data_IF_649630217957
#
_entry.id   IF_649630217957
#
_cell.length_a   1.000
_cell.length_b   1.000
_cell.length_c   1.000
_cell.angle_alpha   90.00
_cell.angle_beta   90.00
_cell.angle_gamma   90.00
#
_symmetry.space_group_name_H-M   'P 1'
#
loop_
_entity.id
_entity.type
_entity.pdbx_description
1 polymer ?
#
# COMPACT_ATOMS: atom_id res chain seq x y z
N UNK A 1 -42.06 11.42 -12.63
CA UNK A 1 -41.79 12.55 -13.87
C UNK A 1 -41.12 13.33 -12.64
N UNK A 2 -39.49 13.18 -13.41
CA UNK A 2 -38.58 14.21 -14.21
C UNK A 2 -38.60 15.15 -14.97
N UNK A 3 -38.51 16.60 -15.11
CA UNK A 3 -36.94 16.94 -15.69
C UNK A 3 -36.79 18.18 -14.47
N UNK A 4 -35.13 18.98 -15.02
CA UNK A 4 -33.99 18.65 -15.62
C UNK A 4 -32.93 18.96 -15.63
N UNK A 5 -31.81 18.84 -15.99
CA UNK A 5 -30.62 19.40 -15.68
C UNK A 5 -30.51 21.28 -15.84
N UNK A 6 -29.47 21.96 -15.37
CA UNK A 6 -29.01 23.04 -15.63
C UNK A 6 -27.18 23.07 -15.29
N UNK A 7 -26.42 23.37 -16.44
CA UNK A 7 -25.23 23.58 -16.02
C UNK A 7 -24.32 24.32 -15.86
N UNK A 8 -23.07 24.68 -14.86
CA UNK A 8 -22.45 25.51 -15.90
C UNK A 8 -20.89 25.85 -14.76
N UNK A 9 -20.19 25.87 -14.90
CA UNK A 9 -18.66 26.69 -14.92
C UNK A 9 -17.62 26.48 -13.67
N UNK A 10 -16.62 25.89 -13.79
CA UNK A 10 -15.22 26.09 -13.38
C UNK A 10 -14.52 27.16 -12.20
N UNK A 11 -14.10 26.57 -11.51
CA UNK A 11 -12.54 27.00 -11.39
C UNK A 11 -11.97 26.36 -9.77
N UNK A 12 -10.65 26.67 -9.45
CA UNK A 12 -9.87 26.93 -8.71
C UNK A 12 -9.52 25.74 -7.42
N UNK A 13 -8.01 25.06 -7.08
CA UNK A 13 -7.53 24.94 -6.23
C UNK A 13 -8.31 25.49 -4.58
N UNK A 14 -8.99 24.73 -4.26
CA UNK A 14 -9.16 25.33 -2.48
C UNK A 14 -9.68 23.98 -1.54
N UNK A 15 -8.58 23.68 -0.51
CA UNK A 15 -8.83 22.47 0.26
C UNK A 15 -9.97 22.04 0.83
N UNK A 16 -10.34 21.19 0.18
CA UNK A 16 -11.76 20.47 0.49
C UNK A 16 -11.15 19.13 0.81
N UNK A 17 -11.04 18.73 2.31
CA UNK A 17 -11.45 17.83 2.93
C UNK A 17 -12.78 17.26 3.45
N UNK A 18 -13.55 16.50 2.62
CA UNK A 18 -14.59 16.03 3.07
C UNK A 18 -14.71 15.27 4.08
N UNK A 19 -15.24 16.02 5.31
CA UNK A 19 -15.55 15.00 6.22
C UNK A 19 -17.24 15.78 6.30
N UNK A 20 -18.36 13.99 6.46
CA UNK A 20 -19.89 14.21 7.00
C UNK A 20 -19.82 12.83 6.75
N UNK A 21 -20.96 12.06 7.19
CA UNK A 21 -21.18 12.36 8.14
C UNK A 21 -22.14 11.13 9.16
N UNK A 22 -22.59 11.20 10.42
CA UNK A 22 -23.35 10.64 11.65
C UNK A 22 -22.56 10.04 12.27
N UNK A 23 -22.90 10.56 14.09
CA UNK A 23 -23.64 10.20 14.87
C UNK A 23 -23.01 9.42 16.01
N UNK A 24 -21.15 9.19 16.05
CA UNK A 24 -20.86 8.00 17.13
C UNK A 24 -19.52 9.22 17.49
N UNK A 25 -19.20 9.67 18.37
CA UNK A 25 -18.12 9.83 19.31
C UNK A 25 -17.35 8.43 19.16
N UNK A 26 -17.13 7.71 17.90
CA UNK A 26 -16.01 7.18 17.63
C UNK A 26 -14.32 7.51 17.26
N UNK A 27 -13.75 7.89 18.46
CA UNK A 27 -12.08 8.07 18.06
C UNK A 27 -11.89 7.55 16.81
N UNK A 28 -11.92 7.54 16.14
CA UNK A 28 -11.48 7.05 14.31
C UNK A 28 -9.68 6.83 14.76
N UNK A 29 -9.23 5.95 14.84
CA UNK A 29 -8.22 5.69 15.09
C UNK A 29 -7.42 5.79 13.59
N UNK A 30 -6.59 6.31 13.19
CA UNK A 30 -5.80 6.13 12.07
C UNK A 30 -5.12 5.06 12.35
N UNK A 31 -5.06 4.51 11.58
CA UNK A 31 -4.07 3.56 11.28
C UNK A 31 -3.60 3.00 9.48
N UNK A 32 -2.19 2.90 9.95
CA UNK A 32 -1.89 2.88 8.14
C UNK A 32 -1.54 1.06 8.28
N UNK A 33 -1.09 0.77 7.35
CA UNK A 33 -1.13 -0.68 6.87
C UNK A 33 -0.51 -0.65 5.39
N UNK A 34 0.78 -1.47 5.41
CA UNK A 34 1.10 -2.08 4.39
C UNK A 34 1.17 -3.30 3.54
N UNK A 35 1.53 -3.29 2.55
CA UNK A 35 1.43 -5.00 1.91
C UNK A 35 2.59 -4.63 0.86
N UNK A 36 3.52 -5.80 1.13
CA UNK A 36 4.48 -5.98 -0.11
C UNK A 36 4.39 -7.02 -1.03
N UNK A 37 5.18 -6.92 -2.15
CA UNK A 37 4.57 -8.29 -2.87
C UNK A 37 6.20 -8.51 -4.09
N UNK A 38 6.83 -9.51 -4.51
CA UNK A 38 7.40 -9.71 -5.35
C UNK A 38 6.98 -10.43 -7.11
N UNK A 39 7.69 -10.77 -7.99
CA UNK A 39 7.42 -11.47 -8.80
C UNK A 39 8.64 -11.40 -9.85
N UNK A 40 9.91 -12.67 -9.16
CA UNK A 40 10.54 -13.11 -9.17
C UNK A 40 11.21 -13.54 -10.84
N UNK A 41 12.35 -12.89 -11.47
CA UNK A 41 12.95 -12.94 -12.62
C UNK A 41 11.81 -12.40 -14.06
N UNK A 42 11.14 -11.40 -13.60
CA UNK A 42 10.15 -10.89 -14.30
C UNK A 42 10.64 -10.25 -15.47
N UNK A 43 11.92 -9.45 -15.84
CA UNK A 43 12.38 -9.38 -16.61
C UNK A 43 13.38 -10.55 -17.57
N UNK A 44 13.55 -10.25 -18.79
CA UNK A 44 13.83 -11.78 -19.50
C UNK A 44 15.47 -11.56 -20.00
N UNK A 45 16.41 -10.07 -20.02
CA UNK A 45 17.36 -9.52 -20.19
C UNK A 45 18.04 -9.55 -19.28
N UNK A 46 17.48 -9.40 -18.02
CA UNK A 46 18.82 -9.20 -17.13
C UNK A 46 17.91 -10.35 -15.79
N UNK A 47 17.02 -10.97 -15.35
CA UNK A 47 16.58 -12.16 -14.95
C UNK A 47 16.30 -11.10 -13.14
N UNK A 48 16.13 -9.81 -13.47
CA UNK A 48 16.07 -8.75 -12.45
C UNK A 48 14.05 -9.57 -12.22
N UNK A 49 14.21 -9.53 -10.85
CA UNK A 49 12.30 -9.30 -9.85
C UNK A 49 12.21 -7.99 -10.05
N UNK A 50 10.26 -7.99 -10.38
CA UNK A 50 9.89 -6.63 -9.74
C UNK A 50 9.13 -6.53 -8.05
N UNK A 51 10.02 -5.52 -7.84
CA UNK A 51 9.28 -5.47 -6.44
C UNK A 51 7.96 -4.42 -6.30
N UNK A 52 7.10 -3.89 -5.37
CA UNK A 52 6.08 -3.56 -5.34
C UNK A 52 5.41 -3.76 -3.75
N UNK A 53 4.90 -2.35 -3.58
CA UNK A 53 4.47 -2.07 -2.22
C UNK A 53 3.58 -1.23 -2.42
N UNK A 54 2.06 -0.67 -1.53
CA UNK A 54 1.37 -0.22 -1.03
C UNK A 54 1.13 0.09 0.75
N UNK A 55 1.15 1.42 1.23
CA UNK A 55 0.58 1.50 1.83
C UNK A 55 -0.74 2.60 1.99
N UNK A 56 -1.92 2.08 3.03
CA UNK A 56 -3.23 3.05 3.46
C UNK A 56 -3.25 3.13 4.34
N UNK A 57 -3.84 4.38 4.47
CA UNK A 57 -4.66 5.02 5.83
C UNK A 57 -6.13 4.97 5.52
N UNK A 58 -6.54 4.39 6.73
CA UNK A 58 -8.23 4.17 6.53
C UNK A 58 -8.41 3.49 5.32
N UNK A 59 -7.64 2.43 4.80
CA UNK A 59 -8.30 2.10 3.36
C UNK A 59 -7.71 3.14 2.05
N UNK A 60 -7.28 4.26 2.77
CA UNK A 60 -7.40 5.45 1.31
C UNK A 60 -5.22 4.57 0.93
N UNK A 61 -5.25 5.06 -0.19
CA UNK A 61 -3.83 4.33 -0.47
C UNK A 61 -3.25 5.82 -0.48
N UNK A 62 -1.94 5.55 0.32
CA UNK A 62 -1.51 7.15 0.71
C UNK A 62 0.31 6.72 0.06
N UNK A 63 0.90 6.03 0.22
CA UNK A 63 2.22 5.73 -0.48
C UNK A 63 2.35 4.55 -1.27
N UNK A 64 2.98 4.13 -3.33
CA UNK A 64 3.41 3.18 -3.26
C UNK A 64 4.83 3.18 -4.44
N UNK A 65 4.92 1.43 -4.32
CA UNK A 65 5.90 1.46 -5.10
C UNK A 65 5.56 0.72 -6.34
N UNK A 66 6.52 0.25 -7.55
CA UNK A 66 6.29 -0.13 -8.46
C UNK A 66 7.64 -0.24 -9.18
N UNK A 67 8.84 -1.21 -9.12
CA UNK A 67 10.57 -0.76 -8.87
C UNK A 67 10.64 -2.11 -9.42
N UNK A 68 11.65 -2.42 -10.78
CA UNK A 68 12.87 -3.66 -10.68
C UNK A 68 13.57 -3.24 -9.78
N UNK A 69 14.15 -4.46 -8.89
CA UNK A 69 15.04 -4.79 -7.98
C UNK A 69 16.46 -4.43 -8.66
N UNK A 70 16.95 -4.17 -7.62
CA UNK A 70 18.83 -3.69 -8.67
C UNK A 70 19.54 -4.71 -8.51
N UNK A 71 19.21 -5.72 -7.63
CA UNK A 71 20.13 -7.12 -7.13
C UNK A 71 19.07 -8.24 -8.24
N UNK A 72 19.49 -9.30 -8.56
CA UNK A 72 19.19 -10.88 -9.28
C UNK A 72 18.71 -11.51 -7.81
N UNK A 73 17.94 -12.05 -7.75
CA UNK A 73 17.51 -12.74 -6.31
C UNK A 73 17.61 -14.01 -6.87
N UNK A 74 17.77 -14.57 -5.86
CA UNK A 74 18.53 -16.45 -6.54
C UNK A 74 16.70 -17.33 -6.19
N UNK A 75 15.69 -16.71 -5.39
CA UNK A 75 14.86 -17.34 -5.55
C UNK A 75 13.55 -15.86 -5.11
N UNK A 76 12.35 -16.56 -5.37
CA UNK A 76 11.05 -15.98 -4.88
C UNK A 76 11.01 -15.52 -3.70
N UNK A 77 11.67 -16.13 -2.56
CA UNK A 77 11.44 -15.93 -1.43
C UNK A 77 12.30 -14.59 -1.39
N UNK A 78 13.92 -14.73 -1.82
CA UNK A 78 14.44 -13.22 -1.71
C UNK A 78 14.54 -12.41 -2.06
N UNK A 79 13.31 -12.53 -3.37
CA UNK A 79 12.72 -11.34 -4.22
C UNK A 79 11.92 -10.43 -3.17
N UNK A 80 11.07 -11.43 -2.79
CA UNK A 80 10.02 -11.17 -1.35
C UNK A 80 9.97 -10.62 -0.53
N UNK A 81 11.62 -11.10 0.10
CA UNK A 81 12.39 -10.59 1.15
C UNK A 81 12.80 -9.16 0.86
N UNK A 82 13.14 -8.75 -0.17
CA UNK A 82 14.07 -7.42 -0.70
C UNK A 82 12.54 -6.68 -0.86
N UNK A 83 11.46 -7.20 -0.98
CA UNK A 83 10.69 -6.18 -1.62
C UNK A 83 9.63 -5.75 -0.07
N UNK A 84 9.77 -6.92 0.92
CA UNK A 84 9.78 -6.76 2.24
C UNK A 84 10.80 -5.44 2.91
N UNK A 85 11.52 -5.81 2.96
CA UNK A 85 12.95 -4.52 3.07
C UNK A 85 12.52 -3.22 3.00
N UNK A 86 12.21 -2.87 1.81
CA UNK A 86 12.13 -1.88 1.31
C UNK A 86 10.71 -0.96 1.65
N UNK A 87 9.62 -1.96 1.57
CA UNK A 87 8.55 -1.46 2.23
C UNK A 87 8.87 -1.19 3.76
N UNK A 88 9.20 -1.84 4.49
CA UNK A 88 9.59 -1.63 6.01
C UNK A 88 10.07 -0.07 6.03
N UNK A 89 11.40 0.19 5.34
CA UNK A 89 12.40 1.52 4.98
C UNK A 89 11.28 2.71 4.68
N UNK A 90 10.16 2.38 4.00
CA UNK A 90 8.92 3.11 3.64
C UNK A 90 8.18 3.44 4.68
N UNK A 91 7.98 2.48 5.38
CA UNK A 91 7.30 2.43 6.54
C UNK A 91 7.64 2.98 7.81
N UNK A 92 9.00 3.47 8.26
CA UNK A 92 9.31 3.89 8.78
C UNK A 92 9.39 5.63 8.39
N UNK A 93 9.90 5.86 7.07
CA UNK A 93 9.77 7.29 6.59
C UNK A 93 8.15 7.61 6.70
N UNK A 94 7.19 7.14 6.43
CA UNK A 94 5.57 7.22 6.89
C UNK A 94 5.25 7.90 8.46
N UNK A 95 6.05 6.44 9.31
CA UNK A 95 5.66 7.19 10.53
C UNK A 95 6.33 8.46 11.03
N UNK A 96 7.39 8.59 11.11
CA UNK A 96 7.96 9.97 11.12
C UNK A 96 6.98 10.77 10.46
N UNK A 97 7.26 10.69 9.47
CA UNK A 97 6.22 11.38 8.65
C UNK A 97 4.95 11.89 8.72
N UNK A 98 4.08 10.94 9.41
CA UNK A 98 2.94 11.40 10.18
C UNK A 98 2.55 11.71 11.56
N UNK A 99 3.68 10.90 12.33
CA UNK A 99 4.04 11.92 13.52
C UNK A 99 4.55 13.53 13.30
N UNK A 100 5.39 13.59 12.65
CA UNK A 100 5.61 15.40 12.47
C UNK A 100 4.53 16.28 12.12
N UNK A 101 3.30 16.06 11.23
CA UNK A 101 2.36 16.39 10.96
C UNK A 101 1.05 16.06 12.01
N UNK A 102 1.34 15.42 13.01
CA UNK A 102 0.68 15.49 14.71
C UNK A 102 -0.61 15.10 13.49
N UNK A 103 -1.25 14.19 12.53
CA UNK A 103 -2.32 13.47 12.15
C UNK A 103 -2.37 12.27 12.58
N UNK A 104 -1.60 11.37 13.12
CA UNK A 104 -1.62 10.70 13.70
C UNK A 104 -1.80 10.56 15.47
N UNK A 105 -2.31 10.72 16.35
CA UNK A 105 -2.02 10.62 17.94
C UNK A 105 -1.76 9.64 18.21
N UNK A 106 -0.34 9.74 18.09
CA UNK A 106 0.78 8.96 18.72
C UNK A 106 0.58 7.10 17.81
N UNK A 107 1.82 7.05 16.77
CA UNK A 107 2.09 6.33 16.58
C UNK A 107 3.02 5.57 17.00
N UNK A 108 2.02 5.09 18.20
CA UNK A 108 2.50 3.93 19.46
C UNK A 108 2.69 2.98 19.04
N UNK A 109 1.83 1.93 18.14
CA UNK A 109 2.15 0.91 17.43
C UNK A 109 2.78 0.91 16.52
N UNK A 110 3.66 -0.64 16.02
CA UNK A 110 4.44 -0.71 14.99
C UNK A 110 3.11 -0.80 13.50
N UNK A 111 3.77 -0.16 12.53
CA UNK A 111 2.82 -0.12 11.16
C UNK A 111 2.94 -1.91 10.47
N UNK A 112 2.21 -2.47 10.48
CA UNK A 112 1.70 -3.94 9.76
C UNK A 112 2.01 -3.87 8.39
N UNK A 113 3.25 -4.36 7.84
CA UNK A 113 3.19 -5.10 6.46
C UNK A 113 3.06 -6.23 6.43
N UNK A 114 2.12 -6.26 5.32
CA UNK A 114 1.62 -7.81 4.71
C UNK A 114 2.13 -8.40 3.93
N UNK A 115 2.90 -9.74 4.06
CA UNK A 115 3.21 -10.17 2.75
C UNK A 115 2.72 -11.65 2.62
N UNK A 116 2.74 -12.20 1.57
CA UNK A 116 2.24 -13.46 1.35
C UNK A 116 2.98 -14.61 0.89
N UNK A 117 4.83 -14.02 1.10
CA UNK A 117 5.83 -15.14 1.06
C UNK A 117 5.71 -15.70 2.87
N UNK A 118 5.88 -16.82 2.81
CA UNK A 118 6.21 -17.34 4.48
C UNK A 118 7.87 -17.31 4.86
N UNK A 119 8.58 -17.66 3.63
CA UNK A 119 9.67 -17.49 4.09
C UNK A 119 10.08 -16.02 3.95
N UNK A 120 10.03 -14.91 3.49
CA UNK A 120 10.18 -13.47 3.22
C UNK A 120 9.63 -13.19 4.96
N UNK A 121 8.58 -13.79 5.39
CA UNK A 121 7.99 -13.37 6.78
C UNK A 121 8.97 -13.94 7.85
N UNK A 122 9.16 -15.24 7.63
CA UNK A 122 10.75 -16.22 8.72
C UNK A 122 12.17 -15.46 8.59
N UNK A 123 12.52 -15.08 7.53
CA UNK A 123 13.63 -14.42 7.36
C UNK A 123 13.86 -12.97 7.92
N UNK A 124 12.44 -12.16 7.76
CA UNK A 124 12.05 -11.01 8.64
C UNK A 124 12.32 -10.65 10.23
N UNK A 125 11.96 -11.89 10.37
CA UNK A 125 11.56 -12.74 11.68
C UNK A 125 13.23 -12.67 12.62
N UNK A 126 14.33 -12.74 11.72
CA UNK A 126 15.52 -13.05 12.66
C UNK A 126 15.85 -12.11 13.70
N UNK A 127 16.29 -12.34 14.99
CA UNK A 127 15.88 -11.26 15.88
C UNK A 127 17.62 -10.11 15.89
N UNK A 128 16.72 -9.24 15.92
CA UNK A 128 17.66 -7.86 16.82
C UNK A 128 16.84 -7.83 17.71
N UNK A 129 17.48 -8.26 19.03
CA UNK A 129 16.83 -8.10 20.02
C UNK A 129 17.04 -7.07 20.80
N UNK A 130 16.97 -5.83 20.27
CA UNK A 130 17.12 -4.67 20.71
C UNK A 130 16.05 -3.70 20.07
N UNK A 131 15.66 -3.50 19.31
CA UNK A 131 14.40 -2.89 18.82
C UNK A 131 13.28 -2.59 18.64
N UNK A 132 12.67 -2.25 19.79
CA UNK A 132 11.40 -2.19 19.65
C UNK A 132 10.41 -1.63 18.13
N UNK A 133 10.20 -2.69 17.66
CA UNK A 133 10.25 -2.58 15.96
C UNK A 133 9.12 -1.53 15.75
N UNK A 134 9.64 -0.57 14.83
CA UNK A 134 8.64 0.53 14.62
C UNK A 134 7.88 0.00 13.53
N UNK A 135 7.98 -1.21 12.63
CA UNK A 135 7.38 -2.11 11.72
C UNK A 135 7.51 -3.30 12.63
N UNK A 136 5.98 -3.83 11.48
CA UNK A 136 6.08 -5.59 11.70
C UNK A 136 5.94 -6.10 10.49
N UNK A 137 6.47 -6.81 10.27
CA UNK A 137 6.07 -8.41 8.80
C UNK A 137 5.14 -9.43 9.31
N UNK A 138 3.83 -9.60 8.58
CA UNK A 138 3.20 -10.28 8.64
C UNK A 138 2.23 -10.93 7.61
N UNK A 139 2.31 -12.61 7.70
CA UNK A 139 1.76 -12.99 6.71
C UNK A 139 0.66 -13.11 6.40
N UNK A 140 -0.10 -12.75 4.94
CA UNK A 140 -1.33 -13.18 5.14
C UNK A 140 -1.51 -13.80 3.44
N UNK A 141 -2.80 -14.38 3.39
CA UNK A 141 -3.13 -15.23 1.81
C UNK A 141 -2.91 -14.33 0.93
N UNK A 142 -2.26 -14.89 -0.60
CA UNK A 142 -2.08 -14.16 -1.92
C UNK A 142 -3.43 -13.86 -2.50
N UNK A 143 -4.42 -13.99 -1.86
CA UNK A 143 -5.32 -13.68 -2.71
C UNK A 143 -6.35 -12.17 -1.70
N UNK A 144 -5.82 -11.91 -1.00
CA UNK A 144 -5.84 -10.63 0.07
C UNK A 144 -4.55 -9.54 -0.01
N UNK A 145 -3.34 -10.29 -1.16
CA UNK A 145 -2.02 -9.06 -1.22
C UNK A 145 -2.54 -7.90 -2.00
N UNK A 146 -3.37 -6.96 -1.24
CA UNK A 146 -3.06 -5.63 -2.47
C UNK A 146 -2.40 -5.39 -2.81
N UNK A 147 -0.36 -5.84 -3.06
CA UNK A 147 0.46 -5.13 -3.65
C UNK A 147 0.57 -5.96 -5.10
N UNK A 148 -0.02 -7.25 -5.13
CA UNK A 148 -0.08 -7.96 -6.55
C UNK A 148 0.29 -7.37 -7.68
N UNK A 149 -0.88 -6.48 -7.96
CA UNK A 149 -1.27 -5.48 -9.47
C UNK A 149 -0.06 -4.59 -9.34
N UNK A 150 0.85 -4.57 -8.52
CA UNK A 150 2.14 -3.32 -8.45
C UNK A 150 3.50 -4.75 -9.29
N UNK A 151 3.41 -5.54 -9.18
CA UNK A 151 4.23 -6.79 -9.68
C UNK A 151 4.24 -7.75 -11.16
N UNK A 152 2.66 -8.25 -10.95
CA UNK A 152 2.41 -9.57 -11.73
C UNK A 152 0.95 -8.57 -12.71
N UNK A 153 1.44 -8.99 -13.87
CA UNK A 153 -0.08 -8.48 -14.84
C UNK A 153 -1.35 -9.59 -13.97
N UNK A 154 -2.38 -8.52 -13.87
CA UNK A 154 -3.37 -8.91 -13.57
C UNK A 154 -4.37 -9.20 -14.41
N UNK A 155 -5.43 -10.24 -14.54
CA UNK A 155 -6.35 -10.94 -15.10
C UNK A 155 -7.30 -9.21 -14.83
N UNK A 156 -8.40 -9.05 -15.73
CA UNK A 156 -9.29 -7.42 -15.40
C UNK A 156 -10.37 -7.46 -14.30
N UNK A 157 -10.49 -8.20 -13.71
CA UNK A 157 -11.38 -8.65 -12.62
C UNK A 157 -10.57 -8.51 -11.13
N UNK A 158 -9.52 -9.05 -11.58
CA UNK A 158 -8.26 -8.47 -10.20
C UNK A 158 -7.60 -7.09 -10.36
N UNK A 159 -7.68 -7.16 -11.64
CA UNK A 159 -7.36 -5.10 -11.45
C UNK A 159 -8.66 -4.22 -11.03
N UNK A 160 -9.08 -4.41 -11.55
CA UNK A 160 -10.57 -3.65 -10.88
C UNK A 160 -10.93 -3.87 -9.64
N UNK A 161 -10.92 -5.15 -9.20
CA UNK A 161 -10.92 -4.88 -7.61
C UNK A 161 -10.33 -4.18 -6.64
N UNK A 162 -8.70 -4.67 -7.31
CA UNK A 162 -7.80 -3.63 -6.84
C UNK A 162 -7.41 -1.91 -6.67
N UNK A 163 -7.74 -1.77 -7.92
CA UNK A 163 -8.12 -0.56 -8.52
C UNK A 163 -8.98 0.29 -7.30
N UNK A 164 -10.57 -0.29 -6.79
CA UNK A 164 -11.12 -0.10 -6.18
C UNK A 164 -11.01 -0.46 -4.67
N UNK A 165 -9.86 -0.84 -4.22
CA UNK A 165 -9.54 -1.34 -2.99
C UNK A 165 -8.00 0.02 -2.90
N UNK A 166 -7.89 0.52 -3.49
CA UNK A 166 -6.52 1.69 -3.04
C UNK A 166 -7.19 3.12 -3.56
N UNK A 167 -8.60 3.13 -3.54
CA UNK A 167 -9.04 4.28 -3.49
C UNK A 167 -8.99 4.80 -5.38
N UNK A 168 -8.95 4.29 -6.03
CA UNK A 168 -8.81 4.65 -7.31
C UNK A 168 -10.07 4.52 -8.18
N UNK A 169 -10.87 5.98 -8.71
CA UNK A 169 -11.76 5.91 -9.37
C UNK A 169 -11.35 6.58 -10.80
N UNK A 170 -12.42 5.89 -12.35
CA UNK A 170 -12.30 6.21 -13.50
C UNK A 170 -12.82 7.35 -13.30
N UNK A 171 -12.34 8.70 -14.01
CA UNK A 171 -12.84 9.56 -14.60
C UNK A 171 -13.29 8.99 -15.80
N UNK A 172 -14.82 9.19 -16.23
CA UNK A 172 -15.42 8.85 -17.40
C UNK A 172 -14.87 9.94 -17.78
N UNK A 173 -14.12 10.22 -18.95
CA UNK A 173 -14.11 11.14 -20.07
C UNK A 173 -15.17 10.32 -21.11
N UNK A 174 -16.43 11.40 -20.44
CA UNK A 174 -17.43 11.52 -21.95
C UNK A 174 -18.34 12.70 -21.36
N UNK A 175 -17.27 14.05 -21.86
CA UNK A 175 -18.05 15.38 -21.87
C UNK A 175 -18.93 15.33 -23.40
#
# INVERSE_FOLDING_TARGET
MSPAFGWLRSARASDDVAMLNSGHRGCYKISVTGYSNASFQTDRDDFRSQSGYVFTLNGGAISWKSSKQDTIADSTTEAEYIAASDAAKEAVWLRNFLSDLRVVASVSRPIDIFCDNSGAVAQAKEPIEHHKGDVRICKIPTEENVADPLTKPLARVKHEAHANSIGMQYLDASS
#
